data_IF_138349889871
#
_entry.id   IF_138349889871
#
_cell.length_a   1.000
_cell.length_b   1.000
_cell.length_c   1.000
_cell.angle_alpha   90.00
_cell.angle_beta   90.00
_cell.angle_gamma   90.00
#
_symmetry.space_group_name_H-M   'P 1'
#
loop_
_entity.id
_entity.type
_entity.pdbx_description
1 polymer ?
#
# COMPACT_ATOMS: atom_id res chain seq x y z
N UNK A 1 11.01 19.54 3.76
CA UNK A 1 10.53 17.77 3.41
C UNK A 1 10.57 17.07 4.54
N UNK A 2 9.55 16.34 5.02
CA UNK A 2 9.07 15.73 5.99
C UNK A 2 10.66 15.51 6.59
N UNK A 3 10.23 15.58 7.85
CA UNK A 3 11.72 15.55 9.28
C UNK A 3 11.07 14.14 9.83
N UNK A 4 11.69 13.82 10.87
CA UNK A 4 11.43 12.66 11.64
C UNK A 4 10.21 12.32 11.83
N UNK A 5 9.13 13.89 12.90
CA UNK A 5 8.20 13.73 13.64
C UNK A 5 7.20 13.68 12.56
N UNK A 6 7.45 14.45 10.84
CA UNK A 6 6.50 13.43 9.99
C UNK A 6 6.42 12.88 9.51
N UNK A 7 7.72 11.66 9.60
CA UNK A 7 7.67 10.48 8.95
C UNK A 7 7.15 9.48 10.56
N UNK A 8 7.20 9.77 11.20
CA UNK A 8 6.14 9.20 12.64
C UNK A 8 5.26 9.43 12.20
N UNK A 9 4.43 10.77 11.76
CA UNK A 9 3.02 10.82 11.55
C UNK A 9 2.16 9.95 10.39
N UNK A 10 3.01 10.22 9.57
CA UNK A 10 3.12 9.30 8.21
C UNK A 10 2.77 7.41 8.76
N UNK A 11 3.58 6.90 9.46
CA UNK A 11 3.80 5.71 9.79
C UNK A 11 2.52 5.41 10.57
N UNK A 12 2.27 6.29 11.43
CA UNK A 12 0.45 5.98 12.23
C UNK A 12 -0.33 6.56 11.57
N UNK A 13 -0.60 6.74 10.31
CA UNK A 13 -1.72 6.92 9.38
C UNK A 13 -1.72 5.95 8.31
N UNK A 14 -0.75 5.84 8.41
CA UNK A 14 -0.84 4.33 7.31
C UNK A 14 -0.76 2.69 8.33
N UNK A 15 -0.65 2.94 9.37
CA UNK A 15 -0.85 2.03 10.73
C UNK A 15 -2.60 2.21 10.79
N UNK A 16 -2.88 3.04 11.99
CA UNK A 16 -4.37 3.45 12.11
C UNK A 16 -5.38 3.27 11.39
N UNK A 17 -5.60 2.99 10.37
CA UNK A 17 -6.50 2.47 9.46
C UNK A 17 -7.03 3.99 9.01
N UNK A 18 -6.53 4.86 9.08
CA UNK A 18 -6.52 6.13 8.15
C UNK A 18 -6.78 5.53 6.81
N UNK A 19 -8.20 5.95 6.03
CA UNK A 19 -8.19 6.26 4.50
C UNK A 19 -6.98 6.86 4.05
N UNK A 20 -6.19 6.99 2.91
CA UNK A 20 -5.76 8.03 2.38
C UNK A 20 -6.63 9.15 1.92
N UNK A 21 -6.09 10.05 1.37
CA UNK A 21 -6.81 11.31 1.18
C UNK A 21 -7.49 10.37 -0.75
N UNK A 22 -8.80 10.75 -0.87
CA UNK A 22 -9.94 10.08 -1.65
C UNK A 22 -9.67 8.68 -1.70
N UNK A 23 -9.83 7.72 -0.69
CA UNK A 23 -10.46 6.39 0.15
C UNK A 23 -8.95 5.45 -0.95
N UNK A 24 -9.53 3.96 -0.28
CA UNK A 24 -8.77 3.02 -0.86
C UNK A 24 -7.23 2.81 -0.32
N UNK A 25 -6.48 1.77 -1.13
CA UNK A 25 -5.14 1.46 -0.69
C UNK A 25 -4.31 2.84 -0.64
N UNK A 26 -3.49 2.96 0.30
CA UNK A 26 -2.41 3.75 0.27
C UNK A 26 -1.12 3.71 -1.25
N UNK A 27 -0.65 5.04 -1.79
CA UNK A 27 -0.08 4.78 -3.21
C UNK A 27 0.79 5.65 -2.74
N UNK A 28 2.49 5.42 -3.99
CA UNK A 28 2.97 6.96 -3.60
C UNK A 28 2.33 8.41 -4.32
N UNK A 29 1.87 8.26 -5.31
CA UNK A 29 0.84 9.68 -5.16
C UNK A 29 -0.11 10.07 -4.16
N UNK A 30 -0.80 9.46 -3.48
CA UNK A 30 -2.10 9.43 -1.93
C UNK A 30 -0.61 10.02 -1.22
N UNK A 31 0.20 9.38 -1.18
CA UNK A 31 1.33 10.22 0.45
C UNK A 31 1.80 11.61 -0.05
N UNK A 32 1.83 11.57 -1.68
CA UNK A 32 2.51 12.69 -1.91
C UNK A 32 1.48 13.93 -1.62
N UNK A 33 0.31 13.61 -1.50
CA UNK A 33 -1.11 14.49 -1.40
C UNK A 33 -1.57 14.63 -0.54
N UNK A 34 -1.12 13.62 0.38
CA UNK A 34 -0.87 13.90 2.43
C UNK A 34 -0.12 14.47 2.80
N UNK A 35 1.44 14.40 2.31
CA UNK A 35 2.08 15.50 2.49
C UNK A 35 1.82 16.85 2.19
N UNK A 36 1.21 17.14 1.11
CA UNK A 36 1.50 18.49 0.81
C UNK A 36 -0.08 18.98 1.45
N UNK A 37 -0.89 18.60 1.83
CA UNK A 37 -1.57 18.98 3.14
C UNK A 37 -1.44 19.08 4.21
N UNK A 38 -0.54 17.81 4.49
CA UNK A 38 0.20 18.51 5.88
C UNK A 38 0.96 19.44 6.08
N UNK A 39 2.02 19.95 5.13
CA UNK A 39 3.12 21.01 5.43
C UNK A 39 2.42 22.16 4.83
N UNK A 40 1.20 21.99 4.28
CA UNK A 40 0.32 23.67 3.73
C UNK A 40 1.63 24.03 2.86
N UNK A 41 2.15 23.48 1.86
CA UNK A 41 2.72 23.68 0.53
C UNK A 41 1.95 24.11 -0.37
N UNK A 42 1.86 25.24 -0.87
CA UNK A 42 1.53 25.98 -1.84
C UNK A 42 1.92 24.83 -3.20
N UNK A 43 3.50 24.29 -3.07
CA UNK A 43 4.37 23.23 -4.27
C UNK A 43 4.13 22.44 -4.25
N UNK A 44 3.52 21.63 -5.19
CA UNK A 44 2.82 20.20 -5.65
C UNK A 44 4.30 19.37 -5.27
N UNK A 45 4.16 18.52 -4.48
CA UNK A 45 4.82 17.07 -4.02
C UNK A 45 4.64 16.30 -5.10
N UNK A 46 5.78 15.72 -5.80
CA UNK A 46 5.80 14.87 -6.88
C UNK A 46 5.70 13.37 -6.55
N UNK A 47 4.35 12.31 -6.92
CA UNK A 47 4.44 10.98 -6.81
C UNK A 47 5.63 10.53 -6.38
N UNK A 48 6.89 10.66 -7.24
CA UNK A 48 8.16 9.91 -6.72
C UNK A 48 8.31 9.97 -5.28
N UNK A 49 8.15 11.61 -4.60
CA UNK A 49 8.77 11.77 -3.45
C UNK A 49 7.50 11.03 -2.49
N UNK A 50 6.43 10.64 -2.91
CA UNK A 50 5.28 10.13 -1.87
C UNK A 50 5.96 8.11 -1.81
N UNK A 51 6.17 7.83 -2.84
CA UNK A 51 6.96 6.62 -3.29
C UNK A 51 7.93 6.25 -2.14
N UNK A 52 9.06 7.35 -2.19
CA UNK A 52 10.16 7.62 -1.43
C UNK A 52 10.03 7.38 -0.31
N UNK A 53 8.88 7.99 0.76
CA UNK A 53 8.99 7.89 1.86
C UNK A 53 7.47 6.74 2.25
N UNK A 54 6.69 6.49 1.33
CA UNK A 54 6.33 4.67 1.35
C UNK A 54 7.36 3.56 2.13
N UNK A 55 8.41 3.80 1.02
CA UNK A 55 9.90 2.66 1.05
C UNK A 55 10.38 2.72 2.52
N UNK A 56 10.49 4.56 2.82
CA UNK A 56 11.12 4.89 3.94
C UNK A 56 10.85 4.29 5.23
N UNK A 57 8.86 4.50 5.51
CA UNK A 57 8.51 3.70 6.28
C UNK A 57 7.75 2.48 6.48
N UNK A 58 8.50 1.74 5.45
CA UNK A 58 8.68 0.01 5.75
C UNK A 58 7.48 -0.32 5.06
N UNK A 59 6.84 0.42 4.13
CA UNK A 59 5.52 0.05 3.86
C UNK A 59 5.51 -0.32 2.19
N UNK A 60 5.04 -1.59 1.80
CA UNK A 60 4.62 -1.56 0.23
C UNK A 60 3.18 -2.30 0.41
N UNK A 61 2.38 -1.52 -0.81
CA UNK A 61 1.43 -2.07 -1.01
C UNK A 61 1.26 -3.34 -1.79
N UNK A 62 0.29 -4.04 -0.81
CA UNK A 62 0.03 -5.61 -1.28
C UNK A 62 -0.73 -5.76 -2.12
N UNK A 63 -0.85 -5.88 -3.50
CA UNK A 63 -2.75 -6.31 -4.16
C UNK A 63 -2.30 -7.87 -4.76
N UNK A 64 -3.05 -8.84 -3.66
CA UNK A 64 -3.39 -10.38 -3.60
C UNK A 64 -3.33 -10.24 -5.49
N UNK A 65 -2.63 -11.63 -5.95
CA UNK A 65 -2.56 -12.37 -7.34
C UNK A 65 -4.65 -12.26 -7.45
N UNK A 66 -5.16 -11.97 -8.81
CA UNK A 66 -6.25 -12.58 -9.06
C UNK A 66 -6.52 -13.77 -9.21
N UNK A 67 -7.11 -14.42 -8.41
CA UNK A 67 -7.70 -15.74 -8.67
C UNK A 67 -8.51 -16.03 -9.93
N UNK A 68 -8.16 -17.02 -10.34
CA UNK A 68 -9.04 -17.45 -11.35
C UNK A 68 -10.45 -18.71 -11.28
N UNK A 69 -11.34 -17.28 -11.54
CA UNK A 69 -12.56 -17.85 -11.33
C UNK A 69 -13.39 -19.04 -11.51
N UNK A 70 -12.82 -19.79 -12.82
CA UNK A 70 -12.72 -21.08 -13.37
C UNK A 70 -11.94 -22.00 -12.60
N UNK A 71 -10.98 -21.95 -11.93
CA UNK A 71 -10.70 -23.01 -11.35
C UNK A 71 -10.87 -23.95 -10.85
N UNK A 72 -10.18 -24.99 -10.70
CA UNK A 72 -10.88 -26.20 -9.63
C UNK A 72 -10.95 -26.16 -8.39
N UNK A 73 -11.83 -26.34 -7.60
CA UNK A 73 -12.16 -26.37 -6.04
C UNK A 73 -11.03 -27.38 -5.17
N UNK A 74 -10.72 -26.74 -4.03
CA UNK A 74 -9.97 -27.67 -3.34
C UNK A 74 -10.14 -28.82 -3.55
N UNK A 75 -11.46 -29.86 -3.52
CA UNK A 75 -11.57 -31.11 -3.09
C UNK A 75 -10.99 -31.68 -4.58
N UNK A 76 -11.49 -31.23 -6.08
CA UNK A 76 -10.70 -31.38 -7.45
C UNK A 76 -8.60 -31.45 -7.48
N UNK A 77 -8.55 -30.27 -6.81
CA UNK A 77 -7.05 -30.24 -6.36
C UNK A 77 -6.34 -31.41 -5.73
N UNK A 78 -7.16 -31.64 -4.69
CA UNK A 78 -6.16 -33.08 -3.61
C UNK A 78 -6.26 -34.01 -4.55
N UNK A 79 -7.43 -34.56 -5.46
CA UNK A 79 -7.61 -35.62 -6.20
C UNK A 79 -6.53 -36.02 -6.97
N UNK A 80 -6.52 -34.35 -7.46
CA UNK A 80 -5.07 -34.24 -8.90
C UNK A 80 -3.68 -34.37 -8.25
N UNK A 81 -3.77 -34.18 -6.87
CA UNK A 81 -2.37 -34.80 -6.38
C UNK A 81 -1.75 -36.37 -6.34
N UNK A 82 -0.34 -36.28 -7.19
CA UNK A 82 0.23 -37.61 -7.27
C UNK A 82 0.56 -38.18 -5.96
N UNK A 83 -0.02 -39.23 -5.65
CA UNK A 83 0.17 -40.04 -4.37
C UNK A 83 1.97 -40.87 -4.96
N UNK A 84 3.03 -40.87 -4.40
CA UNK A 84 3.68 -41.51 -4.37
C UNK A 84 3.58 -43.16 -4.38
N UNK A 85 3.72 -44.00 -5.75
CA UNK A 85 3.56 -45.66 -4.94
C UNK A 85 5.03 -45.91 -4.51
#
# INVERSE_FOLDING_TARGET
MLDEEGQAELREALAGGTPPPGGGMWSGPKVARWIEEKIGSQKKVHAQRGWEYLRKVGMSPQVPRPSNAKGADPSEREAFKKVLR
#
